data_IF_518741871083
#
_entry.id   IF_518741871083
#
_cell.length_a   1.000
_cell.length_b   1.000
_cell.length_c   1.000
_cell.angle_alpha   90.00
_cell.angle_beta   90.00
_cell.angle_gamma   90.00
#
_symmetry.space_group_name_H-M   'P 1'
#
loop_
_entity.id
_entity.type
_entity.pdbx_description
1 polymer ?
#
# COMPACT_ATOMS: atom_id res chain seq x y z
N UNK A 1 -2.84 25.69 11.92
CA UNK A 1 -3.21 24.81 10.80
C UNK A 1 -3.60 23.34 11.33
N UNK A 2 -4.11 22.52 10.22
CA UNK A 2 -4.63 21.43 10.97
C UNK A 2 -4.80 20.42 9.46
N UNK A 3 -4.65 18.73 9.80
CA UNK A 3 -4.56 17.79 8.69
C UNK A 3 -5.29 16.96 9.01
N UNK A 4 -6.44 16.65 7.73
CA UNK A 4 -7.74 15.65 8.16
C UNK A 4 -6.73 14.31 7.62
N UNK A 5 -6.71 13.56 8.10
CA UNK A 5 -6.27 12.17 7.43
C UNK A 5 -7.10 11.40 7.35
N UNK A 6 -7.77 11.17 6.36
CA UNK A 6 -8.56 9.51 6.14
C UNK A 6 -7.88 8.37 6.29
N UNK A 7 -8.50 7.83 7.51
CA UNK A 7 -8.24 6.70 7.64
C UNK A 7 -8.55 5.56 6.72
N UNK A 8 -8.04 4.40 6.34
CA UNK A 8 -8.26 3.09 5.64
C UNK A 8 -8.44 1.73 6.56
N UNK A 9 -9.56 1.14 6.85
CA UNK A 9 -10.07 0.03 7.15
C UNK A 9 -11.35 -0.73 7.18
N UNK A 10 -11.56 -1.37 7.58
CA UNK A 10 -12.47 -3.36 7.06
C UNK A 10 -14.05 -3.05 7.68
N UNK A 11 -13.88 -1.85 8.74
CA UNK A 11 -14.47 -1.21 9.76
C UNK A 11 -14.87 -2.20 11.03
N UNK A 12 -13.90 -3.07 11.15
CA UNK A 12 -13.15 -3.80 12.01
C UNK A 12 -11.84 -3.30 12.51
N UNK A 13 -10.66 -3.38 11.59
CA UNK A 13 -9.22 -3.15 11.93
C UNK A 13 -8.87 -1.59 10.90
N UNK A 14 -8.24 -1.22 11.60
CA UNK A 14 -7.24 -0.56 10.73
C UNK A 14 -6.57 -0.75 9.75
N UNK A 15 -6.17 -0.60 8.53
CA UNK A 15 -4.96 -0.99 7.53
C UNK A 15 -3.96 -0.62 7.95
N UNK A 16 -3.15 -1.58 7.73
CA UNK A 16 -1.58 -1.05 8.12
C UNK A 16 -1.25 0.20 7.83
N UNK A 17 -1.58 0.39 6.64
CA UNK A 17 -0.91 1.62 6.15
C UNK A 17 -1.26 3.06 6.51
N UNK A 18 -2.25 2.93 7.40
CA UNK A 18 -2.82 4.38 7.99
C UNK A 18 -1.98 4.51 9.07
N UNK A 19 -0.93 4.02 9.86
CA UNK A 19 -0.20 3.73 10.40
C UNK A 19 1.05 4.96 9.81
N UNK A 20 1.52 4.34 8.50
CA UNK A 20 2.27 5.65 7.85
C UNK A 20 2.11 7.18 7.00
N UNK A 21 0.56 6.64 7.11
CA UNK A 21 -0.13 7.87 6.58
C UNK A 21 -0.14 8.95 7.93
N UNK A 22 -0.21 8.68 9.36
CA UNK A 22 -0.25 9.42 10.25
C UNK A 22 0.93 9.77 10.91
N UNK A 23 1.96 8.93 10.20
CA UNK A 23 3.46 9.46 10.92
C UNK A 23 3.46 10.54 9.72
N UNK A 24 2.86 10.44 8.26
CA UNK A 24 3.40 11.43 7.26
C UNK A 24 2.54 12.52 7.54
N UNK A 25 1.32 12.37 8.01
CA UNK A 25 0.99 13.55 8.39
C UNK A 25 0.91 14.75 9.37
N UNK A 26 1.82 14.09 10.65
CA UNK A 26 2.48 14.52 11.85
C UNK A 26 3.75 15.32 11.29
N UNK A 27 4.35 14.93 10.41
CA UNK A 27 5.68 15.57 9.35
C UNK A 27 4.75 16.87 8.99
N UNK A 28 3.81 17.04 8.25
CA UNK A 28 2.99 18.24 8.21
C UNK A 28 2.99 18.75 8.37
N UNK A 29 2.05 18.64 9.92
CA UNK A 29 1.31 19.53 11.18
C UNK A 29 1.21 18.69 11.92
N UNK A 30 1.75 19.31 13.24
CA UNK A 30 1.31 18.36 14.45
C UNK A 30 -0.50 18.45 14.64
N UNK A 31 -0.76 18.76 14.29
CA UNK A 31 -2.81 19.21 14.53
C UNK A 31 -3.29 18.21 13.58
N UNK A 32 -3.06 16.79 13.74
CA UNK A 32 -3.77 15.62 13.37
C UNK A 32 -5.09 15.40 13.61
N UNK A 33 -6.20 15.30 13.16
CA UNK A 33 -7.39 15.02 13.14
C UNK A 33 -7.54 13.76 12.03
N UNK A 34 -8.26 12.66 12.38
CA UNK A 34 -8.61 11.59 11.63
C UNK A 34 -9.90 11.78 11.40
N UNK A 35 -10.33 11.25 9.99
CA UNK A 35 -11.63 10.54 9.92
C UNK A 35 -12.12 9.24 9.39
N UNK A 36 -13.14 8.40 10.04
CA UNK A 36 -13.24 7.47 9.69
C UNK A 36 -14.68 7.64 9.43
N UNK A 37 -14.97 6.20 8.27
CA UNK A 37 -16.34 7.03 7.43
C UNK A 37 -16.50 4.87 7.63
N UNK A 38 -17.87 4.42 7.72
CA UNK A 38 -18.36 3.33 7.80
C UNK A 38 -19.57 2.52 8.72
N UNK A 39 -19.61 1.78 8.77
CA UNK A 39 -21.10 0.95 9.21
C UNK A 39 -20.08 0.39 10.81
N UNK A 40 -21.43 0.52 11.51
CA UNK A 40 -20.55 -1.09 12.81
C UNK A 40 -18.79 -0.60 12.63
N UNK A 41 -17.94 0.51 12.55
CA UNK A 41 -16.82 0.54 12.80
C UNK A 41 -16.31 1.12 14.60
N UNK A 42 -16.83 0.15 15.60
CA UNK A 42 -16.50 0.76 16.57
C UNK A 42 -15.37 0.46 17.14
N UNK A 43 -14.74 -0.89 16.40
CA UNK A 43 -13.80 -1.37 16.72
C UNK A 43 -11.83 -0.96 15.88
N UNK A 44 -12.19 -0.01 14.73
CA UNK A 44 -11.36 1.10 14.16
C UNK A 44 -11.42 1.78 14.95
N UNK A 45 -12.46 2.51 15.26
CA UNK A 45 -12.35 3.80 15.90
C UNK A 45 -11.49 3.70 17.24
N UNK A 46 -11.64 3.25 17.86
CA UNK A 46 -11.00 2.58 19.08
C UNK A 46 -9.65 2.77 18.70
N UNK A 47 -9.18 1.33 17.59
CA UNK A 47 -8.29 1.40 17.82
C UNK A 47 -7.61 3.00 16.65
N UNK A 48 -8.20 3.53 16.40
CA UNK A 48 -7.64 5.24 15.23
C UNK A 48 -7.43 6.65 16.72
N UNK A 49 -8.36 6.22 17.98
CA UNK A 49 -8.15 7.23 18.67
C UNK A 49 -7.03 6.57 19.57
N UNK A 50 -7.07 5.84 19.63
CA UNK A 50 -5.21 5.11 20.66
C UNK A 50 -3.89 5.06 19.88
N UNK A 51 -3.58 6.45 18.57
CA UNK A 51 -3.09 6.33 17.88
C UNK A 51 -2.71 7.60 18.81
N UNK A 52 -0.93 7.76 19.13
CA UNK A 52 -0.53 8.70 20.00
C UNK A 52 -0.69 10.40 19.20
N UNK A 53 -0.13 10.45 17.67
CA UNK A 53 -0.29 11.50 17.32
C UNK A 53 -1.48 12.09 16.66
N UNK A 54 -2.45 11.37 16.71
CA UNK A 54 -4.02 11.45 16.19
C UNK A 54 -4.42 12.26 17.63
N UNK A 55 -5.13 13.63 16.99
CA UNK A 55 -5.38 14.46 18.78
C UNK A 55 -7.07 14.54 18.34
N UNK A 56 -7.49 14.28 17.26
CA UNK A 56 -8.93 14.00 17.16
C UNK A 56 -9.47 13.29 16.19
N UNK A 57 -10.40 12.52 16.20
CA UNK A 57 -11.32 11.28 15.34
C UNK A 57 -12.60 11.86 15.13
N UNK A 58 -12.73 12.33 13.82
CA UNK A 58 -13.74 12.70 13.21
C UNK A 58 -14.67 11.07 12.68
N UNK A 59 -16.13 10.39 13.54
CA UNK A 59 -16.75 9.59 13.10
C UNK A 59 -17.76 9.82 12.45
N UNK A 60 -18.01 8.74 11.41
CA UNK A 60 -19.11 8.92 10.50
C UNK A 60 -19.91 7.66 9.74
N UNK A 61 -20.99 7.38 10.69
CA UNK A 61 -21.41 5.89 10.45
C UNK A 61 -22.63 6.00 9.82
N UNK A 62 -22.74 5.14 8.51
CA UNK A 62 -24.47 5.31 7.97
C UNK A 62 -24.41 3.97 7.18
N UNK A 63 -25.20 2.91 7.36
CA UNK A 63 -25.34 1.58 6.41
C UNK A 63 -24.62 1.81 4.94
N UNK A 64 -24.60 3.05 4.38
CA UNK A 64 -24.27 3.24 2.92
C UNK A 64 -22.78 2.91 3.01
N UNK A 65 -22.32 3.69 4.39
CA UNK A 65 -20.77 3.64 3.96
C UNK A 65 -20.40 2.17 4.50
N UNK A 66 -20.98 1.03 4.58
CA UNK A 66 -20.37 0.06 5.53
C UNK A 66 -19.30 -0.91 3.92
N UNK A 67 -19.29 -0.33 2.92
CA UNK A 67 -18.86 -1.03 1.54
C UNK A 67 -18.03 0.72 1.04
N UNK A 68 -16.98 0.54 1.21
CA UNK A 68 -16.08 1.82 0.19
C UNK A 68 -16.73 1.72 -1.07
N UNK A 69 -17.09 3.40 -1.73
CA UNK A 69 -17.58 3.84 -2.38
C UNK A 69 -16.56 5.13 -2.67
N UNK A 70 -15.95 5.59 -3.43
CA UNK A 70 -15.42 6.90 -3.97
C UNK A 70 -16.44 8.16 -3.81
N UNK A 71 -17.64 7.71 -4.31
CA UNK A 71 -19.07 8.93 -4.71
C UNK A 71 -19.58 8.94 -3.34
N UNK A 72 -19.96 7.83 -2.25
CA UNK A 72 -19.93 8.15 -0.92
C UNK A 72 -19.42 8.87 -0.01
N UNK A 73 -17.64 8.70 -0.21
CA UNK A 73 -17.43 8.89 1.01
C UNK A 73 -16.48 10.36 0.45
N UNK A 74 -16.47 10.98 -0.48
CA UNK A 74 -15.96 11.83 -1.17
C UNK A 74 -17.02 12.99 -0.66
N UNK A 75 -18.03 13.09 -1.08
CA UNK A 75 -18.37 14.12 -0.53
C UNK A 75 -18.49 14.72 0.94
N UNK A 76 -18.46 13.82 1.83
CA UNK A 76 -18.66 13.79 3.39
C UNK A 76 -16.80 14.73 3.93
N UNK A 77 -15.83 14.10 3.45
CA UNK A 77 -14.36 14.84 2.91
C UNK A 77 -14.63 15.72 2.85
N UNK A 78 -15.07 16.55 1.70
CA UNK A 78 -15.11 18.09 0.77
C UNK A 78 -15.71 18.94 1.76
N UNK A 79 -16.99 18.33 2.66
CA UNK A 79 -17.73 18.66 3.51
C UNK A 79 -16.92 19.36 5.22
N UNK A 80 -15.79 18.26 5.05
CA UNK A 80 -15.16 18.20 6.34
C UNK A 80 -13.89 19.46 6.14
N UNK A 81 -13.60 19.00 5.19
CA UNK A 81 -12.41 19.69 4.66
C UNK A 81 -12.50 21.29 4.44
N UNK A 82 -13.48 21.71 4.45
CA UNK A 82 -13.68 23.19 5.17
C UNK A 82 -13.12 23.94 5.88
N UNK A 83 -12.68 23.09 7.37
CA UNK A 83 -11.98 23.14 8.49
C UNK A 83 -10.40 22.82 8.46
N UNK A 84 -9.98 22.66 7.37
CA UNK A 84 -8.56 22.07 7.24
C UNK A 84 -7.64 22.60 6.01
N UNK A 85 -6.31 22.55 6.14
CA UNK A 85 -5.82 23.01 5.18
C UNK A 85 -4.97 21.87 4.35
N UNK A 86 -5.46 20.80 4.80
CA UNK A 86 -4.45 19.49 4.71
C UNK A 86 -5.21 18.39 4.36
N UNK A 87 -5.52 17.55 3.14
CA UNK A 87 -6.15 15.74 3.07
C UNK A 87 -5.26 15.08 2.96
N UNK A 88 -5.07 14.10 3.64
CA UNK A 88 -4.29 13.32 3.49
C UNK A 88 -4.65 11.47 3.81
N UNK A 89 -4.15 11.00 2.25
CA UNK A 89 -4.51 9.50 2.64
C UNK A 89 -3.57 8.71 1.96
N UNK A 90 -3.27 7.52 2.00
CA UNK A 90 -2.25 6.53 1.85
C UNK A 90 -2.32 6.17 0.04
N UNK A 91 -1.09 6.50 -0.59
CA UNK A 91 -1.12 6.07 -2.37
C UNK A 91 -1.05 4.56 -2.37
N UNK A 92 -2.37 3.97 -1.69
CA UNK A 92 -2.77 2.58 -2.03
C UNK A 92 -4.12 2.58 -2.99
N UNK A 93 -4.28 1.62 -3.33
CA UNK A 93 -5.75 1.40 -4.03
C UNK A 93 -6.83 2.36 -3.52
N UNK A 94 -7.32 2.49 -2.56
CA UNK A 94 -8.43 3.07 -1.68
C UNK A 94 -8.17 4.78 -1.90
N UNK A 95 -6.67 5.35 -1.47
CA UNK A 95 -6.75 6.43 -1.84
C UNK A 95 -6.39 7.01 -2.76
N UNK A 96 -5.56 5.88 -4.20
CA UNK A 96 -5.86 6.39 -5.07
C UNK A 96 -6.66 6.67 -5.94
N UNK A 97 -8.00 6.25 -5.40
CA UNK A 97 -9.45 6.33 -6.39
C UNK A 97 -10.17 7.50 -5.61
N UNK A 98 -9.93 7.83 -4.30
CA UNK A 98 -10.40 8.24 -3.45
C UNK A 98 -9.78 9.83 -3.46
N UNK A 99 -9.27 10.17 -3.60
CA UNK A 99 -7.66 11.65 -3.53
C UNK A 99 -8.46 12.29 -4.59
N UNK A 100 -8.00 11.63 -5.77
CA UNK A 100 -8.32 12.62 -7.29
C UNK A 100 -9.72 13.42 -7.27
N UNK A 101 -11.34 12.63 -6.48
CA UNK A 101 -12.20 13.16 -6.82
C UNK A 101 -12.57 13.73 -5.36
N UNK A 102 -12.04 13.85 -4.40
CA UNK A 102 -11.96 15.20 -3.27
C UNK A 102 -11.13 16.20 -4.22
N UNK A 103 -10.09 16.17 -4.42
CA UNK A 103 -9.18 17.19 -5.04
C UNK A 103 -10.11 18.30 -6.14
N UNK A 104 -10.49 17.30 -7.30
CA UNK A 104 -11.62 18.06 -8.29
C UNK A 104 -12.51 18.54 -7.61
N UNK A 105 -13.22 18.13 -6.56
CA UNK A 105 -14.44 18.76 -5.74
C UNK A 105 -14.34 19.79 -4.68
N UNK A 106 -12.69 20.14 -4.90
CA UNK A 106 -12.39 20.92 -3.80
C UNK A 106 -11.69 22.36 -4.86
N UNK A 107 -12.07 21.56 -5.88
CA UNK A 107 -11.12 22.54 -7.43
C UNK A 107 -9.53 22.91 -6.74
N UNK A 108 -8.66 21.91 -6.56
CA UNK A 108 -7.03 21.99 -5.82
C UNK A 108 -6.62 21.16 -6.73
N UNK A 109 -5.24 21.46 -6.57
CA UNK A 109 -3.97 20.18 -7.16
C UNK A 109 -3.96 18.63 -6.46
N UNK A 110 -3.79 17.98 -6.43
CA UNK A 110 -2.94 16.57 -5.90
C UNK A 110 -1.41 16.35 -6.09
N UNK A 111 -1.01 16.26 -4.90
CA UNK A 111 0.34 16.20 -4.86
C UNK A 111 0.44 14.44 -4.70
N UNK A 112 0.41 13.75 -5.33
CA UNK A 112 0.48 12.30 -5.66
C UNK A 112 1.38 11.54 -5.14
N UNK A 113 1.55 10.42 -4.21
CA UNK A 113 2.42 9.57 -3.92
C UNK A 113 3.99 10.00 -3.50
N UNK A 114 3.66 10.79 -2.00
CA UNK A 114 5.03 11.63 -1.48
C UNK A 114 5.72 10.55 -0.88
N UNK A 115 7.11 10.88 -0.77
CA UNK A 115 7.95 9.80 -0.13
C UNK A 115 8.55 10.82 0.55
N UNK A 116 8.51 12.16 1.01
CA UNK A 116 9.12 12.47 2.13
C UNK A 116 8.43 13.95 2.10
N UNK A 117 8.19 14.93 3.75
CA UNK A 117 7.81 15.99 3.79
C UNK A 117 8.85 16.89 4.24
N UNK A 118 9.05 17.90 3.04
CA UNK A 118 9.54 18.80 3.47
C UNK A 118 10.01 19.90 4.27
N UNK A 119 8.04 20.66 4.27
CA UNK A 119 7.37 20.95 4.94
C UNK A 119 6.33 21.88 4.42
N UNK A 120 4.98 22.23 5.24
CA UNK A 120 3.79 21.77 5.02
C UNK A 120 3.10 22.35 3.50
N UNK A 121 4.11 22.83 2.68
CA UNK A 121 3.79 22.78 1.41
C UNK A 121 4.39 22.20 0.24
N UNK A 122 5.44 22.06 0.55
CA UNK A 122 6.64 20.99 -0.03
C UNK A 122 7.03 19.56 0.13
N UNK A 123 7.27 19.07 -0.55
CA UNK A 123 6.84 17.73 -0.62
C UNK A 123 8.31 16.97 -1.84
N UNK A 124 8.45 15.64 -1.34
CA UNK A 124 8.84 14.71 -2.29
C UNK A 124 8.30 14.23 -2.83
N UNK A 125 8.47 13.73 -4.76
CA UNK A 125 7.51 12.64 -5.26
C UNK A 125 8.60 12.12 -5.96
N UNK A 126 8.29 10.95 -6.23
CA UNK A 126 9.31 10.15 -7.42
C UNK A 126 8.19 10.49 -8.57
N UNK A 127 8.60 10.66 -9.77
CA UNK A 127 8.63 10.81 -11.47
C UNK A 127 9.36 9.76 -12.21
N UNK A 128 8.90 9.77 -13.66
CA UNK A 128 8.99 8.54 -14.05
C UNK A 128 9.91 7.19 -13.67
N UNK A 129 8.50 7.08 -13.22
CA UNK A 129 8.56 5.56 -12.58
C UNK A 129 9.66 5.46 -11.42
N UNK A 130 10.02 6.21 -10.86
CA UNK A 130 10.80 6.39 -9.85
C UNK A 130 12.08 6.08 -9.92
N UNK A 131 12.37 6.92 -11.16
CA UNK A 131 13.70 7.02 -11.61
C UNK A 131 14.17 8.44 -11.44
N UNK A 132 13.47 9.56 -11.50
CA UNK A 132 13.88 10.75 -10.88
C UNK A 132 12.85 10.74 -9.69
N UNK A 133 13.32 11.93 -8.28
CA UNK A 133 12.62 12.02 -7.76
C UNK A 133 12.06 14.20 -7.77
N UNK A 134 11.35 14.80 -7.85
CA UNK A 134 10.65 16.04 -8.19
C UNK A 134 10.63 16.65 -6.47
N UNK A 135 10.72 17.67 -6.15
CA UNK A 135 10.45 18.38 -5.29
C UNK A 135 9.59 19.21 -5.39
N UNK A 136 8.26 19.50 -4.67
CA UNK A 136 7.15 19.76 -5.48
C UNK A 136 6.58 20.65 -4.19
N UNK A 137 6.15 21.88 -4.79
CA UNK A 137 5.80 23.04 -3.80
C UNK A 137 4.06 23.45 -4.06
N UNK A 138 3.13 23.07 -3.27
CA UNK A 138 1.76 23.57 -3.69
C UNK A 138 1.56 25.10 -3.43
N UNK A 139 0.80 25.59 -4.19
CA UNK A 139 0.82 27.57 -3.26
C UNK A 139 -1.05 27.10 -2.89
N UNK A 140 -1.46 26.05 -3.51
CA UNK A 140 -2.94 25.97 -3.17
C UNK A 140 -3.23 26.18 -1.85
N UNK A 141 -4.82 26.75 -1.27
CA UNK A 141 -5.05 27.09 -0.03
C UNK A 141 -5.03 25.94 0.69
N UNK A 142 -5.91 24.51 0.06
CA UNK A 142 -5.78 23.13 0.30
C UNK A 142 -5.06 22.28 -0.56
N UNK A 143 -4.50 21.37 0.38
CA UNK A 143 -3.84 20.49 -0.18
C UNK A 143 -3.95 19.10 -0.14
N UNK A 144 -4.31 18.67 -1.14
CA UNK A 144 -4.76 17.13 -1.40
C UNK A 144 -3.42 16.24 -1.40
N UNK A 145 -2.73 15.62 -0.44
CA UNK A 145 -1.55 14.80 -0.43
C UNK A 145 -2.18 13.05 -0.58
N UNK A 146 -1.59 12.34 -1.63
CA UNK A 146 -1.77 10.88 -0.56
C UNK A 146 0.16 10.59 -0.50
N UNK A 147 0.51 9.70 0.70
CA UNK A 147 1.80 9.67 0.99
C UNK A 147 1.72 7.77 0.44
N UNK A 148 3.54 7.61 -0.07
CA UNK A 148 3.47 6.47 -0.09
C UNK A 148 3.71 6.02 1.35
N UNK A 149 3.02 4.72 1.16
CA UNK A 149 3.08 4.38 2.80
C UNK A 149 4.57 3.82 3.18
N UNK A 150 5.23 2.58 2.24
CA UNK A 150 6.69 2.24 2.35
C UNK A 150 7.79 3.02 2.49
N UNK A 151 7.22 5.27 2.66
CA UNK A 151 8.49 5.88 2.91
C UNK A 151 8.32 6.34 4.17
N UNK A 152 7.38 6.01 4.88
CA UNK A 152 7.35 6.42 6.14
C UNK A 152 7.04 5.00 7.00
N UNK A 153 7.81 5.19 8.40
CA UNK A 153 7.90 4.42 9.23
C UNK A 153 6.49 4.30 10.33
N UNK A 154 6.09 3.16 10.16
CA UNK A 154 4.64 3.48 11.02
C UNK A 154 4.46 4.26 12.00
N UNK A 155 3.77 4.62 12.79
CA UNK A 155 3.50 5.28 14.47
C UNK A 155 3.02 4.26 15.25
N UNK A 156 3.24 4.55 16.97
CA UNK A 156 2.89 3.46 17.94
C UNK A 156 1.63 3.33 17.57
N UNK A 157 1.30 2.05 17.72
CA UNK A 157 -0.52 1.70 17.42
C UNK A 157 -1.36 1.83 18.78
N UNK A 158 -0.28 2.64 19.56
CA UNK A 158 -1.28 2.66 21.03
C UNK A 158 -0.32 3.87 22.01
N UNK A 159 -1.32 4.14 22.85
CA UNK A 159 -0.83 5.10 24.13
C UNK A 159 -1.35 6.71 23.79
N UNK A 160 -2.48 6.98 22.88
CA UNK A 160 -2.84 8.17 22.25
C UNK A 160 -4.47 7.54 23.16
N UNK A 161 -5.14 8.73 23.01
CA UNK A 161 -6.32 9.13 23.25
C UNK A 161 -7.15 10.41 22.73
N UNK A 162 -7.28 10.11 21.56
CA UNK A 162 -7.81 11.00 20.44
C UNK A 162 -9.38 11.29 21.15
N UNK A 163 -9.90 12.95 21.31
CA UNK A 163 -11.02 13.03 21.24
C UNK A 163 -12.10 12.71 20.01
N UNK A 164 -13.06 11.79 20.35
CA UNK A 164 -14.43 11.49 19.08
C UNK A 164 -15.27 12.53 19.49
N UNK A 165 -15.53 12.79 17.96
CA UNK A 165 -16.38 13.43 17.40
C UNK A 165 -17.43 12.98 16.12
N UNK A 166 -18.22 12.73 16.83
CA UNK A 166 -19.54 12.11 15.55
C UNK A 166 -19.96 13.05 14.84
N UNK A 167 -20.14 12.93 13.70
CA UNK A 167 -20.99 13.98 12.73
C UNK A 167 -21.39 12.51 11.57
N UNK A 168 -23.05 13.50 11.75
CA UNK A 168 -24.11 12.91 10.40
C UNK A 168 -23.25 12.99 8.93
N UNK A 169 -23.88 11.71 8.43
CA UNK A 169 -23.60 11.37 7.38
C UNK A 169 -24.47 11.89 6.31
N UNK A 170 -23.77 11.74 4.88
CA UNK A 170 -24.40 12.10 3.89
C UNK A 170 -25.80 11.46 2.85
N UNK A 171 -26.51 11.86 2.30
CA UNK A 171 -27.26 10.76 1.70
C UNK A 171 -26.81 10.39 0.73
N UNK A 172 -26.94 8.87 0.53
CA UNK A 172 -26.02 7.78 -0.28
C UNK A 172 -26.31 8.22 -1.78
N UNK A 173 -25.36 8.02 -2.17
CA UNK A 173 -25.14 8.73 -4.14
C UNK A 173 -25.33 7.14 -4.19
N UNK A 174 -26.86 7.66 -4.83
CA UNK A 174 -27.50 6.24 -5.71
C UNK A 174 -27.58 5.69 -6.97
N UNK A 175 -26.72 6.95 -7.56
CA UNK A 175 -25.96 6.50 -9.34
C UNK A 175 -25.59 5.52 -9.38
N UNK A 176 -24.44 4.91 -8.15
CA UNK A 176 -23.89 3.38 -8.39
C UNK A 176 -24.49 2.78 -6.97
N UNK A 177 -23.64 1.35 -7.36
CA UNK A 177 -24.03 0.85 -6.02
C UNK A 177 -23.06 -0.55 -6.46
N UNK A 178 -23.01 -0.79 -5.40
CA UNK A 178 -21.77 -1.65 -4.43
C UNK A 178 -22.31 -3.31 -4.85
N UNK A 179 -21.85 -3.88 -5.64
CA UNK A 179 -22.37 -5.48 -6.05
C UNK A 179 -21.96 -6.58 -5.39
N UNK A 180 -20.50 -7.37 -5.15
CA UNK A 180 -20.14 -7.55 -4.25
C UNK A 180 -18.60 -7.51 -3.94
N UNK A 181 -18.08 -7.93 -3.01
CA UNK A 181 -15.89 -8.31 -3.05
C UNK A 181 -15.81 -9.23 -3.16
N UNK A 182 -14.76 -9.79 -3.87
CA UNK A 182 -14.20 -10.64 -3.86
C UNK A 182 -12.47 -10.71 -3.27
N UNK A 183 -12.25 -11.37 -2.09
CA UNK A 183 -11.18 -10.77 -1.45
C UNK A 183 -10.34 -12.76 -1.14
N UNK A 184 -8.94 -12.49 -1.37
CA UNK A 184 -8.20 -13.76 -1.01
C UNK A 184 -7.58 -13.77 -0.25
N UNK A 185 -8.76 -14.55 1.21
CA UNK A 185 -7.96 -15.09 2.33
C UNK A 185 -7.16 -15.97 2.00
N UNK A 186 -6.24 -15.34 2.74
CA UNK A 186 -4.59 -15.97 2.98
C UNK A 186 -4.14 -15.71 4.36
N UNK A 187 -3.61 -16.67 4.68
CA UNK A 187 -3.06 -17.25 6.23
C UNK A 187 -1.47 -16.68 5.91
N UNK A 188 -1.17 -16.04 4.58
CA UNK A 188 0.53 -15.46 4.60
C UNK A 188 -0.03 -13.82 5.13
N UNK A 189 1.36 -13.22 5.18
CA UNK A 189 1.55 -11.95 5.25
C UNK A 189 1.30 -10.96 3.82
N UNK A 190 0.55 -10.22 4.84
CA UNK A 190 -0.03 -9.04 3.80
C UNK A 190 0.97 -8.79 2.42
N UNK A 191 1.08 -8.91 1.27
CA UNK A 191 2.21 -8.21 0.40
C UNK A 191 2.72 -7.15 0.51
N UNK A 192 2.17 -6.14 0.75
CA UNK A 192 2.39 -4.58 1.02
C UNK A 192 3.01 -4.59 2.25
N UNK A 193 3.23 -5.23 3.06
CA UNK A 193 3.81 -5.28 4.95
C UNK A 193 4.52 -6.50 5.18
N UNK A 194 4.60 -7.37 4.22
CA UNK A 194 5.28 -8.33 4.22
C UNK A 194 7.50 -7.57 4.10
N UNK A 195 7.58 -8.59 4.96
CA UNK A 195 9.69 -8.33 5.51
C UNK A 195 10.18 -9.28 4.28
N UNK A 196 9.46 -10.56 4.15
CA UNK A 196 9.86 -11.45 2.92
C UNK A 196 9.05 -11.61 1.88
N UNK A 197 9.07 -11.25 0.42
CA UNK A 197 8.50 -11.41 -0.48
C UNK A 197 9.56 -12.72 -1.66
N UNK A 198 8.07 -13.58 -1.99
CA UNK A 198 8.78 -14.42 -3.01
C UNK A 198 8.02 -14.18 -4.50
N UNK A 199 8.49 -13.38 -5.41
CA UNK A 199 7.68 -13.01 -6.38
C UNK A 199 8.08 -14.14 -8.49
N UNK A 200 6.64 -14.26 -8.68
CA UNK A 200 6.63 -15.09 -10.09
C UNK A 200 6.63 -13.88 -11.31
N UNK A 201 7.43 -14.41 -12.04
CA UNK A 201 7.09 -13.79 -13.46
C UNK A 201 6.43 -14.55 -14.78
N UNK A 202 6.54 -13.87 -16.05
CA UNK A 202 5.79 -14.84 -17.16
C UNK A 202 7.00 -15.87 -16.78
N UNK A 203 7.86 -16.17 -16.91
CA UNK A 203 8.86 -17.30 -16.72
C UNK A 203 8.65 -18.30 -16.21
N UNK A 204 7.48 -18.30 -15.00
CA UNK A 204 6.72 -19.54 -14.07
C UNK A 204 5.81 -20.46 -15.30
N UNK A 205 5.69 -19.68 -16.53
CA UNK A 205 4.94 -20.52 -18.05
C UNK A 205 3.47 -21.10 -17.39
N UNK A 206 2.95 -20.83 -16.38
CA UNK A 206 1.50 -21.46 -15.90
C UNK A 206 1.26 -21.25 -14.68
N UNK A 207 0.36 -21.33 -14.19
CA UNK A 207 -0.35 -21.34 -12.82
C UNK A 207 0.15 -22.26 -11.40
N UNK A 208 -0.12 -23.31 -12.45
CA UNK A 208 0.71 -24.68 -11.85
C UNK A 208 2.00 -24.68 -10.85
N UNK A 209 2.74 -23.98 -11.59
CA UNK A 209 3.69 -23.85 -11.70
C UNK A 209 3.73 -22.85 -9.96
N UNK A 210 3.43 -21.99 -9.34
CA UNK A 210 3.31 -21.28 -8.88
C UNK A 210 3.11 -21.86 -7.35
N UNK A 211 2.87 -23.24 -7.16
CA UNK A 211 3.27 -23.89 -6.54
C UNK A 211 4.78 -24.30 -5.99
N UNK A 212 5.74 -24.09 -6.96
CA UNK A 212 7.09 -23.85 -6.80
C UNK A 212 7.43 -22.42 -5.33
N UNK A 213 6.78 -21.18 -6.05
CA UNK A 213 6.67 -20.17 -5.44
C UNK A 213 6.28 -20.06 -3.92
N UNK A 214 5.16 -20.96 -4.00
CA UNK A 214 4.64 -21.45 -2.58
C UNK A 214 5.20 -21.59 -1.92
N UNK A 215 5.63 -22.90 -2.51
CA UNK A 215 6.32 -23.72 -1.63
C UNK A 215 7.54 -22.93 -0.89
N UNK A 216 8.35 -22.45 -1.91
CA UNK A 216 9.52 -21.34 -0.90
C UNK A 216 9.04 -20.28 -0.19
N UNK A 217 7.79 -19.74 -0.54
CA UNK A 217 7.37 -18.46 0.33
C UNK A 217 6.97 -19.45 1.99
N UNK A 218 5.93 -20.30 1.93
CA UNK A 218 5.80 -21.53 2.99
C UNK A 218 7.26 -21.02 4.40
N UNK A 219 8.30 -21.55 3.34
CA UNK A 219 9.23 -21.95 4.35
C UNK A 219 9.70 -20.74 4.83
N UNK A 220 10.05 -19.68 3.94
CA UNK A 220 10.23 -18.21 4.40
C UNK A 220 9.10 -17.94 5.45
N UNK A 221 8.14 -17.32 5.16
CA UNK A 221 7.15 -17.33 5.91
C UNK A 221 6.78 -15.67 5.50
N UNK A 222 6.98 -15.66 3.92
CA UNK A 222 6.86 -14.68 2.72
C UNK A 222 5.64 -14.49 2.52
N UNK A 223 5.34 -13.32 2.65
CA UNK A 223 4.39 -13.25 0.77
C UNK A 223 4.66 -13.44 -0.53
N UNK A 224 3.56 -13.96 -1.41
CA UNK A 224 3.55 -14.23 -2.68
C UNK A 224 3.31 -12.72 -3.65
N UNK A 225 4.16 -12.81 -4.37
CA UNK A 225 4.42 -11.62 -5.15
C UNK A 225 4.24 -11.85 -6.82
N UNK A 226 3.51 -11.47 -7.70
CA UNK A 226 3.31 -11.45 -9.00
C UNK A 226 4.06 -10.42 -10.08
N UNK A 227 4.83 -10.78 -11.36
CA UNK A 227 4.55 -9.37 -12.44
C UNK A 227 3.22 -9.38 -13.04
N UNK A 228 2.81 -7.95 -13.79
CA UNK A 228 1.69 -7.93 -14.40
C UNK A 228 1.60 -8.97 -15.57
N UNK A 229 2.86 -9.13 -16.12
CA UNK A 229 2.45 -10.28 -16.98
C UNK A 229 2.33 -11.53 -16.80
N UNK A 230 2.32 -12.15 -15.54
CA UNK A 230 1.88 -13.30 -15.08
C UNK A 230 0.63 -13.25 -14.65
N UNK A 231 -0.14 -12.32 -13.57
CA UNK A 231 -1.27 -11.67 -13.58
C UNK A 231 -2.26 -11.89 -14.95
N UNK A 232 -1.69 -11.07 -15.86
CA UNK A 232 -2.14 -10.31 -17.36
C UNK A 232 -2.71 -12.06 -17.96
N UNK A 233 -2.12 -13.04 -18.11
CA UNK A 233 -1.40 -14.15 -18.51
C UNK A 233 -2.36 -15.68 -17.58
N UNK A 234 -3.23 -15.21 -15.87
CA UNK A 234 -4.21 -15.87 -15.53
C UNK A 234 -3.18 -16.72 -14.67
N UNK A 235 -2.07 -16.78 -14.14
CA UNK A 235 -1.14 -17.42 -13.37
C UNK A 235 -1.81 -17.29 -12.17
N UNK A 236 -1.62 -16.36 -11.66
CA UNK A 236 -1.99 -15.48 -10.22
C UNK A 236 -2.99 -14.67 -10.40
N UNK A 237 -4.04 -14.45 -8.95
CA UNK A 237 -4.93 -13.38 -8.65
C UNK A 237 -3.59 -11.79 -8.83
N UNK A 238 -4.72 -10.66 -9.55
CA UNK A 238 -4.39 -9.30 -9.42
C UNK A 238 -3.90 -9.23 -7.87
N UNK A 239 -4.16 -9.29 -6.87
CA UNK A 239 -3.87 -9.27 -5.89
C UNK A 239 -2.44 -9.33 -5.09
N UNK A 240 -1.58 -10.08 -5.80
CA UNK A 240 -0.58 -10.67 -5.73
C UNK A 240 0.56 -9.67 -6.93
N UNK A 241 0.15 -8.40 -7.47
CA UNK A 241 0.68 -7.70 -8.30
C UNK A 241 1.60 -6.62 -8.10
N UNK A 242 2.75 -7.49 -7.91
CA UNK A 242 3.67 -5.81 -7.68
C UNK A 242 4.14 -5.10 -8.69
N UNK A 243 4.12 -4.19 -8.91
CA UNK A 243 4.41 -2.81 -9.76
C UNK A 243 4.06 -1.68 -9.44
N UNK A 244 4.13 -0.68 -11.01
CA UNK A 244 3.87 0.44 -10.80
C UNK A 244 1.73 0.75 -11.02
N UNK A 245 1.44 -0.19 -11.26
CA UNK A 245 0.10 -0.07 -11.26
C UNK A 245 -0.38 -1.22 -10.49
N UNK A 246 0.03 -1.73 -9.69
CA UNK A 246 0.43 -2.75 -8.58
C UNK A 246 0.44 -2.18 -7.26
N UNK A 247 0.76 -3.53 -5.87
CA UNK A 247 1.48 -3.16 -5.20
C UNK A 247 2.93 -2.58 -5.16
N UNK A 248 3.38 -1.18 -4.55
CA UNK A 248 4.42 -1.03 -3.80
C UNK A 248 5.31 -1.79 -3.04
N UNK A 249 6.17 -2.59 -2.46
CA UNK A 249 6.78 -3.24 -1.64
C UNK A 249 8.22 -2.86 -1.42
N UNK A 250 8.15 -2.85 0.17
CA UNK A 250 10.06 -2.59 0.12
C UNK A 250 10.31 -3.29 1.62
N UNK A 251 10.35 -4.94 1.15
CA UNK A 251 10.56 -6.05 1.92
C UNK A 251 12.04 -5.97 2.55
N UNK A 252 12.42 -6.62 3.56
CA UNK A 252 14.02 -6.98 4.11
C UNK A 252 14.73 -7.56 2.71
N UNK A 253 13.60 -8.46 2.26
CA UNK A 253 14.35 -9.61 1.25
C UNK A 253 13.31 -9.98 0.19
N UNK A 254 13.66 -9.59 -1.13
CA UNK A 254 12.80 -10.04 -2.37
C UNK A 254 13.40 -11.08 -3.57
N UNK A 255 12.38 -11.76 -3.53
CA UNK A 255 13.10 -12.92 -4.42
C UNK A 255 12.62 -12.92 -5.87
N UNK A 256 13.29 -12.23 -6.50
CA UNK A 256 12.16 -12.25 -8.09
C UNK A 256 12.82 -13.80 -8.97
N UNK A 257 11.58 -14.55 -8.97
CA UNK A 257 11.95 -15.93 -10.10
C UNK A 257 11.37 -15.52 -11.43
N UNK A 258 11.95 -15.98 -12.44
CA UNK A 258 11.41 -16.20 -13.85
C UNK A 258 10.71 -14.23 -14.11
N UNK A 259 11.82 -13.07 -13.63
CA UNK A 259 10.60 -11.90 -13.74
C UNK A 259 12.14 -11.25 -14.79
N UNK A 260 11.42 -10.25 -15.96
CA UNK A 260 12.32 -10.04 -16.68
C UNK A 260 13.09 -8.31 -16.06
N UNK A 261 12.11 -7.93 -15.24
CA UNK A 261 12.58 -6.39 -14.39
C UNK A 261 12.57 -5.34 -15.45
N UNK A 262 11.35 -5.49 -16.24
CA UNK A 262 10.58 -4.47 -16.82
C UNK A 262 10.33 -3.32 -15.78
N UNK A 263 10.94 -1.61 -16.39
CA UNK A 263 10.64 -0.71 -15.42
C UNK A 263 9.20 -0.46 -14.55
N UNK A 264 8.47 -0.98 -14.84
CA UNK A 264 6.84 -0.98 -14.06
C UNK A 264 6.91 -2.22 -13.26
N UNK A 265 7.87 -3.29 -13.61
CA UNK A 265 7.73 -3.94 -11.88
C UNK A 265 8.62 -3.51 -11.14
N UNK A 266 10.03 -3.26 -11.49
CA UNK A 266 11.55 -2.27 -10.25
C UNK A 266 10.43 -1.41 -9.55
N UNK A 267 9.33 -0.31 -10.24
CA UNK A 267 9.00 0.60 -9.68
C UNK A 267 8.56 0.11 -8.77
N UNK A 268 7.70 -1.33 -8.26
CA UNK A 268 7.36 -1.33 -7.33
C UNK A 268 7.97 -2.12 -6.34
N UNK A 269 9.35 -2.47 -6.48
CA UNK A 269 10.25 -3.62 -5.51
C UNK A 269 11.84 -3.21 -5.66
N UNK A 270 11.81 -2.03 -6.17
CA UNK A 270 13.55 -1.62 -6.48
C UNK A 270 14.12 -1.17 -4.71
N UNK A 271 12.85 -0.40 -4.49
CA UNK A 271 13.71 -0.27 -2.60
C UNK A 271 13.69 -1.40 -1.74
N UNK A 272 13.56 -2.26 -2.04
CA UNK A 272 13.95 -3.47 -1.39
C UNK A 272 15.33 -3.57 -0.49
N UNK A 273 15.61 -3.94 0.35
CA UNK A 273 16.74 -3.94 1.52
C UNK A 273 17.93 -4.80 0.71
N UNK A 274 17.36 -6.39 -0.04
CA UNK A 274 18.40 -7.34 -0.59
C UNK A 274 17.13 -7.97 -1.74
N UNK A 275 17.40 -7.85 -3.04
CA UNK A 275 17.00 -8.18 -4.36
C UNK A 275 17.94 -9.77 -5.14
N UNK A 276 17.12 -10.96 -4.86
CA UNK A 276 17.26 -11.54 -4.98
C UNK A 276 16.89 -12.07 -6.63
N UNK A 277 17.90 -12.14 -7.51
CA UNK A 277 16.92 -12.45 -9.07
C UNK A 277 17.35 -13.81 -9.53
N UNK A 278 16.18 -14.73 -10.41
CA UNK A 278 16.62 -16.39 -10.81
C UNK A 278 16.10 -16.01 -12.04
N UNK A 279 16.72 -16.21 -13.09
CA UNK A 279 16.49 -16.23 -14.06
C UNK A 279 17.30 -16.68 -15.61
N UNK A 280 16.93 -17.37 -16.51
CA UNK A 280 17.67 -17.85 -17.46
C UNK A 280 18.34 -17.48 -18.59
N UNK A 281 17.71 -15.99 -18.52
CA UNK A 281 18.19 -15.18 -19.33
C UNK A 281 19.17 -13.87 -18.61
N UNK A 282 20.74 -13.90 -19.18
CA UNK A 282 21.54 -13.61 -18.06
C UNK A 282 21.74 -12.03 -18.39
N UNK A 283 21.08 -11.18 -19.69
CA UNK A 283 21.20 -10.11 -20.01
C UNK A 283 19.40 -9.66 -19.45
N UNK A 284 18.68 -10.36 -18.63
CA UNK A 284 17.48 -9.71 -18.12
C UNK A 284 17.66 -8.66 -17.11
N UNK A 285 17.24 -7.32 -17.67
CA UNK A 285 17.53 -6.07 -16.52
C UNK A 285 16.87 -6.36 -15.17
N UNK A 286 16.33 -7.10 -14.54
CA UNK A 286 15.98 -7.89 -13.16
C UNK A 286 17.64 -7.44 -12.81
N UNK A 287 18.82 -7.96 -13.29
CA UNK A 287 19.89 -8.31 -12.69
C UNK A 287 20.61 -7.38 -12.51
N UNK A 288 20.44 -6.22 -12.85
CA UNK A 288 20.61 -4.64 -12.85
C UNK A 288 20.85 -3.98 -11.53
N UNK A 289 19.26 -4.59 -10.90
CA UNK A 289 18.71 -4.05 -9.45
C UNK A 289 19.28 -5.03 -8.63
N UNK A 290 19.29 -6.36 -8.49
CA UNK A 290 19.69 -7.05 -7.85
C UNK A 290 21.24 -7.19 -7.29
N UNK A 291 21.01 -7.31 -6.23
CA UNK A 291 22.10 -7.20 -5.28
C UNK A 291 23.13 -9.26 -5.06
N UNK A 292 21.98 -10.01 -5.71
CA UNK A 292 22.47 -11.46 -5.95
C UNK A 292 21.74 -12.15 -7.07
N UNK A 293 22.34 -12.14 -7.94
CA UNK A 293 22.20 -12.77 -9.33
C UNK A 293 22.60 -14.57 -9.57
N UNK A 294 21.34 -15.32 -9.98
CA UNK A 294 21.54 -16.68 -10.38
C UNK A 294 20.75 -16.88 -11.89
N UNK A 295 21.83 -16.99 -12.45
CA UNK A 295 21.83 -16.90 -13.99
C UNK A 295 21.33 -18.71 -13.97
N UNK A 296 20.33 -19.53 -13.83
CA UNK A 296 19.87 -21.23 -14.18
C UNK A 296 18.28 -20.73 -14.81
N UNK A 297 17.78 -21.96 -14.57
CA UNK A 297 16.25 -22.40 -15.14
C UNK A 297 16.01 -22.46 -13.37
N UNK A 298 14.80 -21.71 -13.62
CA UNK A 298 14.17 -21.92 -12.28
C UNK A 298 13.45 -22.93 -11.85
N UNK A 299 13.33 -23.78 -12.92
CA UNK A 299 12.61 -25.22 -12.35
C UNK A 299 13.54 -26.47 -12.05
N UNK A 300 14.77 -26.02 -12.32
CA UNK A 300 16.14 -26.50 -11.43
C UNK A 300 16.27 -25.78 -10.24
N UNK A 301 16.94 -24.23 -10.06
CA UNK A 301 17.42 -23.62 -9.30
C UNK A 301 15.88 -23.63 -7.85
N UNK A 302 14.76 -23.38 -8.09
CA UNK A 302 13.78 -23.65 -6.82
C UNK A 302 14.08 -24.63 -5.93
N UNK A 303 13.91 -26.45 -6.86
CA UNK A 303 13.67 -27.42 -6.41
C UNK A 303 15.17 -27.35 -5.46
N UNK A 304 16.35 -27.41 -5.53
CA UNK A 304 17.69 -27.28 -5.25
C UNK A 304 18.04 -25.73 -3.59
N UNK A 305 16.92 -24.96 -4.25
CA UNK A 305 16.87 -23.58 -2.56
C UNK A 305 16.58 -24.34 -1.86
N UNK A 306 15.06 -24.97 -2.55
CA UNK A 306 13.87 -25.82 -1.20
C UNK A 306 14.73 -26.64 -0.19
N UNK A 307 15.43 -27.40 -1.10
CA UNK A 307 16.17 -28.23 -0.07
C UNK A 307 17.30 -27.82 0.56
N UNK A 308 17.88 -26.66 0.44
CA UNK A 308 19.10 -26.06 0.84
C UNK A 308 18.34 -25.34 2.22
N UNK A 309 17.06 -24.62 2.06
CA UNK A 309 15.95 -24.02 3.10
C UNK A 309 16.27 -25.34 4.28
N UNK A 310 16.02 -26.08 3.59
CA UNK A 310 15.35 -27.80 4.66
C UNK A 310 16.10 -27.97 5.59
N UNK A 311 18.01 -27.56 4.90
CA UNK A 311 18.43 -28.24 5.53
C UNK A 311 19.25 -27.10 6.82
N UNK A 312 19.25 -25.68 6.22
CA UNK A 312 19.47 -24.93 7.53
C UNK A 312 18.51 -25.05 8.76
N UNK A 313 16.88 -24.91 8.56
CA UNK A 313 16.35 -25.07 9.81
C UNK A 313 16.01 -26.70 10.75
N UNK A 314 16.92 -27.15 9.70
CA UNK A 314 17.47 -28.68 10.75
C UNK A 314 18.48 -28.16 11.78
N UNK A 315 19.25 -27.32 11.32
CA UNK A 315 20.86 -26.81 11.99
C UNK A 315 20.27 -25.76 13.00
N UNK A 316 19.11 -25.04 13.13
CA UNK A 316 18.24 -24.30 14.10
C UNK A 316 17.90 -25.13 15.40
N UNK A 317 17.46 -26.37 15.36
CA UNK A 317 16.81 -26.62 16.00
C UNK A 317 18.03 -28.03 17.52
#
# INVERSE_FOLDING_TARGET
>A
MSVLLIAEHNNKELRPFTLNAVTAASQIDQDVHAVIIGHNSEEALKALSALPAVKKVISVEAPHYENFTAENFAPIIVKLAENYTHIVSSANTFGKNLMPRIAALLDTSQVSDITKVISNDTFVRPIYAGNAFATVKSNDKKKCVTIRPTSFDPCESTGGSALIEKVDGLEEFVQTKFIKREEVKSDRPELGTARIVVSGGRGMQSGDNFKLITEVADKLGAAIGASRAAVDAGYISNDHQVGQTGKVVVPDLYIAVGISGAIQHLAGMKESKVIVAINKDGEAPIFSVADYGLEADLFEALPQFLAELNKLNTIQK
#
